data_IF_148909015739
#
_entry.id   IF_148909015739
#
_cell.length_a   1.000
_cell.length_b   1.000
_cell.length_c   1.000
_cell.angle_alpha   90.00
_cell.angle_beta   90.00
_cell.angle_gamma   90.00
#
_symmetry.space_group_name_H-M   'P 1'
#
loop_
_entity.id
_entity.type
_entity.pdbx_description
1 polymer ?
#
# COMPACT_ATOMS: atom_id res chain seq x y z
N UNK A 1 32.52 -4.88 -7.00
CA UNK A 1 31.52 -4.10 -5.98
C UNK A 1 30.17 -4.18 -6.15
N UNK A 2 29.77 -4.11 -4.74
CA UNK A 2 28.28 -4.57 -5.03
C UNK A 2 27.68 -3.75 -5.10
N UNK A 3 26.63 -3.45 -6.25
CA UNK A 3 25.64 -2.27 -6.60
C UNK A 3 25.05 -1.33 -5.91
N UNK A 4 24.88 -0.25 -5.67
CA UNK A 4 23.85 0.21 -4.62
C UNK A 4 22.92 -0.24 -4.88
N UNK A 5 22.39 -0.07 -3.14
CA UNK A 5 20.53 -0.86 -3.67
C UNK A 5 19.51 -0.05 -3.94
N UNK A 6 18.72 -0.24 -4.86
CA UNK A 6 17.84 0.78 -5.57
C UNK A 6 16.21 0.94 -5.15
N UNK A 7 15.90 -0.22 -4.20
CA UNK A 7 14.81 -0.21 -3.50
C UNK A 7 14.72 -1.10 -2.24
N UNK A 8 14.28 -0.49 -0.84
CA UNK A 8 13.90 -1.50 0.07
C UNK A 8 12.67 -1.55 0.37
N UNK A 9 12.16 -3.38 0.27
CA UNK A 9 10.47 -3.86 0.15
C UNK A 9 10.71 -4.12 1.46
N UNK A 10 9.63 -3.42 2.45
CA UNK A 10 8.93 -3.82 3.70
C UNK A 10 7.33 -4.51 3.49
N UNK A 11 7.32 -5.55 4.15
CA UNK A 11 6.70 -6.47 4.08
C UNK A 11 6.23 -6.84 5.68
N UNK A 12 5.49 -6.05 6.44
CA UNK A 12 4.48 -6.24 7.70
C UNK A 12 3.78 -7.95 7.58
N UNK A 13 4.07 -8.60 8.25
CA UNK A 13 3.45 -10.17 8.82
C UNK A 13 2.99 -10.69 10.01
N UNK A 14 1.65 -11.23 10.17
CA UNK A 14 1.31 -11.54 11.28
C UNK A 14 0.65 -13.12 11.30
N UNK A 15 1.40 -14.01 11.75
CA UNK A 15 0.46 -15.56 11.60
C UNK A 15 0.25 -15.84 9.72
N UNK A 16 0.83 -15.49 8.75
CA UNK A 16 0.80 -15.59 7.75
C UNK A 16 1.80 -16.11 6.96
N UNK A 17 2.55 -17.65 7.90
CA UNK A 17 3.73 -17.98 7.24
C UNK A 17 4.20 -18.21 5.28
N UNK A 18 2.30 -19.14 5.19
CA UNK A 18 2.18 -19.82 3.88
C UNK A 18 2.08 -18.41 2.67
N UNK A 19 1.42 -17.42 3.25
CA UNK A 19 1.48 -16.28 2.42
C UNK A 19 2.68 -15.81 2.07
N UNK A 20 3.82 -15.61 3.22
CA UNK A 20 4.35 -14.57 3.14
C UNK A 20 5.26 -15.59 2.55
N UNK A 21 5.39 -16.69 2.35
CA UNK A 21 6.53 -17.60 1.47
C UNK A 21 6.29 -17.61 0.03
N UNK A 22 4.92 -17.36 -0.29
CA UNK A 22 4.16 -16.96 -1.78
C UNK A 22 5.27 -15.92 -1.45
N UNK A 23 5.14 -14.93 -1.16
CA UNK A 23 5.43 -13.45 -1.43
C UNK A 23 7.11 -13.17 -1.59
N UNK A 24 8.02 -14.22 -0.59
CA UNK A 24 8.75 -14.31 -0.60
C UNK A 24 9.55 -14.61 -2.04
N UNK A 25 8.59 -16.10 -2.44
CA UNK A 25 8.97 -16.55 -3.53
C UNK A 25 9.31 -15.79 -4.94
N UNK A 26 8.02 -15.22 -4.85
CA UNK A 26 7.93 -14.09 -6.15
C UNK A 26 8.71 -12.90 -6.20
N UNK A 27 9.75 -12.33 -5.02
CA UNK A 27 10.60 -11.77 -4.73
C UNK A 27 12.01 -12.14 -5.25
N UNK A 28 11.98 -13.33 -5.35
CA UNK A 28 13.37 -14.27 -5.87
C UNK A 28 12.91 -13.84 -7.14
N UNK A 29 12.22 -14.13 -7.53
CA UNK A 29 11.75 -14.47 -9.17
C UNK A 29 12.35 -12.45 -10.56
N UNK A 30 12.45 -11.39 -9.06
CA UNK A 30 12.27 -10.38 -9.68
C UNK A 30 13.29 -10.03 -11.16
N UNK A 31 12.89 -9.43 -11.92
CA UNK A 31 14.33 -8.92 -13.00
C UNK A 31 15.40 -8.26 -12.21
N UNK A 32 14.79 -7.43 -11.18
CA UNK A 32 16.09 -6.60 -10.43
C UNK A 32 16.87 -7.62 -10.38
N UNK A 33 17.88 -7.49 -9.97
CA UNK A 33 19.00 -8.56 -9.04
C UNK A 33 18.49 -8.52 -7.89
N UNK A 34 18.62 -9.47 -6.87
CA UNK A 34 18.33 -9.84 -5.81
C UNK A 34 19.47 -8.85 -4.93
N UNK A 35 20.77 -9.16 -5.38
CA UNK A 35 21.54 -8.12 -4.77
C UNK A 35 21.47 -6.26 -4.99
N UNK A 36 20.33 -6.14 -5.47
CA UNK A 36 20.45 -4.63 -6.33
C UNK A 36 19.04 -4.17 -4.88
N UNK A 37 18.27 -4.89 -4.30
CA UNK A 37 17.25 -4.86 -3.71
C UNK A 37 17.38 -5.47 -2.28
N UNK A 38 16.90 -5.22 -0.91
CA UNK A 38 16.70 -5.63 -0.08
C UNK A 38 15.32 -6.07 0.65
N UNK A 39 15.20 -6.81 1.51
CA UNK A 39 13.70 -7.82 1.57
C UNK A 39 13.73 -7.07 3.66
N UNK A 40 12.69 -6.36 4.28
CA UNK A 40 12.57 -6.09 5.18
C UNK A 40 11.17 -7.00 5.89
N UNK A 41 11.55 -7.71 6.54
CA UNK A 41 10.24 -8.62 6.76
C UNK A 41 10.40 -8.45 8.05
N UNK A 42 8.99 -7.11 8.76
CA UNK A 42 8.65 -7.28 9.80
C UNK A 42 7.48 -7.84 10.59
N UNK A 43 7.92 -9.14 11.42
CA UNK A 43 6.84 -9.74 11.99
C UNK A 43 6.08 -9.27 13.56
N UNK A 44 4.90 -9.00 13.43
CA UNK A 44 4.27 -8.86 14.32
C UNK A 44 3.63 -9.26 15.31
N UNK A 45 4.68 -10.22 15.46
CA UNK A 45 4.16 -11.54 17.13
C UNK A 45 4.26 -12.65 16.44
N UNK A 46 4.32 -13.17 15.19
CA UNK A 46 3.98 -14.38 14.91
C UNK A 46 4.39 -15.50 15.73
N UNK A 47 3.43 -16.68 15.89
CA UNK A 47 3.57 -17.92 16.57
C UNK A 47 3.31 -19.01 15.54
N UNK A 48 3.48 -19.04 14.01
CA UNK A 48 3.11 -20.22 13.37
C UNK A 48 4.25 -20.19 12.49
N UNK A 49 5.64 -20.42 13.01
CA UNK A 49 6.71 -20.64 12.64
C UNK A 49 7.46 -19.94 11.17
N UNK A 50 6.95 -18.81 11.37
CA UNK A 50 7.18 -17.51 10.37
C UNK A 50 8.60 -17.16 10.55
N UNK A 51 9.29 -17.28 11.44
CA UNK A 51 10.68 -16.87 11.77
C UNK A 51 11.87 -18.08 11.14
N UNK A 52 11.05 -19.33 11.22
CA UNK A 52 11.99 -20.29 10.59
C UNK A 52 11.84 -20.47 9.39
N UNK A 53 10.58 -20.13 8.46
CA UNK A 53 10.29 -19.93 7.46
C UNK A 53 11.27 -19.00 6.46
N UNK A 54 10.90 -17.74 7.17
CA UNK A 54 12.21 -16.64 6.20
C UNK A 54 13.65 -16.70 6.57
N UNK A 55 13.59 -17.57 7.61
CA UNK A 55 15.44 -17.89 7.50
C UNK A 55 16.01 -18.83 6.46
N UNK A 56 15.13 -19.59 5.72
CA UNK A 56 15.13 -20.25 4.73
C UNK A 56 15.19 -19.51 3.37
N UNK A 57 15.16 -18.43 3.29
CA UNK A 57 15.39 -16.91 1.97
C UNK A 57 16.31 -16.32 2.13
N UNK A 58 17.34 -16.44 3.32
CA UNK A 58 18.37 -16.13 3.68
C UNK A 58 19.59 -16.90 2.85
N UNK A 59 20.12 -16.19 1.68
CA UNK A 59 21.33 -16.75 0.40
C UNK A 59 20.59 -16.68 -0.53
N UNK A 60 19.42 -16.40 -0.64
CA UNK A 60 18.54 -16.33 -1.88
C UNK A 60 17.98 -14.83 -2.15
N UNK A 61 17.67 -14.13 -1.28
CA UNK A 61 17.47 -12.77 -1.19
C UNK A 61 18.40 -11.77 0.16
N UNK A 62 18.67 -11.04 -0.06
CA UNK A 62 19.63 -9.75 0.73
C UNK A 62 18.11 -9.58 1.73
N UNK A 63 18.23 -10.42 2.37
CA UNK A 63 16.46 -10.12 4.03
C UNK A 63 17.41 -9.71 5.38
N UNK A 64 16.38 -9.25 5.97
CA UNK A 64 16.42 -8.83 7.29
C UNK A 64 15.20 -9.14 7.64
N UNK A 65 14.97 -9.57 8.89
CA UNK A 65 14.03 -9.96 9.73
C UNK A 65 13.75 -9.00 11.19
N UNK A 66 12.67 -8.47 11.52
CA UNK A 66 12.60 -7.83 12.70
C UNK A 66 11.60 -8.80 13.11
N UNK A 67 11.33 -8.66 14.56
CA UNK A 67 10.53 -9.18 15.33
C UNK A 67 9.62 -8.63 16.10
N UNK A 68 8.60 -7.85 16.37
CA UNK A 68 7.89 -7.44 17.68
C UNK A 68 6.96 -8.33 18.44
N UNK A 69 7.02 -7.93 19.70
CA UNK A 69 5.98 -8.78 20.51
C UNK A 69 4.39 -9.25 19.94
N UNK A 70 3.73 -9.60 20.29
CA UNK A 70 2.31 -9.56 20.03
C UNK A 70 1.57 -8.86 21.17
N UNK A 71 1.13 -7.30 20.38
CA UNK A 71 0.28 -6.24 21.20
C UNK A 71 -0.83 -6.18 20.75
N UNK A 72 -1.16 -7.06 19.90
CA UNK A 72 -2.63 -6.45 18.81
C UNK A 72 -2.32 -6.00 17.80
N UNK A 73 -3.29 -5.79 17.02
CA UNK A 73 -3.12 -4.88 15.57
C UNK A 73 -1.78 -3.89 15.12
N UNK A 74 -0.78 -4.01 14.96
CA UNK A 74 0.01 -2.84 14.59
C UNK A 74 0.89 -2.58 13.79
N UNK A 75 0.02 -3.10 12.40
CA UNK A 75 0.54 -3.26 10.80
C UNK A 75 1.47 -1.86 10.70
N UNK A 76 0.97 -0.29 11.18
CA UNK A 76 1.46 0.67 11.27
C UNK A 76 2.78 0.87 11.60
N UNK A 77 3.12 0.07 13.07
CA UNK A 77 4.21 -0.01 13.62
C UNK A 77 5.39 -0.94 12.67
N UNK A 78 4.65 -2.00 12.94
CA UNK A 78 5.42 -3.33 11.71
C UNK A 78 6.01 -1.92 10.44
N UNK A 79 5.25 -1.67 9.83
CA UNK A 79 5.98 -0.91 8.60
C UNK A 79 6.58 -0.16 8.76
N UNK A 80 6.97 0.88 10.19
CA UNK A 80 7.45 1.71 10.68
C UNK A 80 8.98 1.34 10.82
N UNK A 81 9.30 0.18 11.80
CA UNK A 81 10.85 -0.56 11.68
C UNK A 81 10.83 -0.65 10.55
N UNK A 82 10.01 -1.01 9.35
CA UNK A 82 10.59 -1.50 8.24
C UNK A 82 10.94 -0.41 7.56
N UNK A 83 10.54 1.08 7.39
CA UNK A 83 10.83 2.46 6.62
C UNK A 83 12.11 2.75 7.09
N UNK A 84 12.49 2.66 8.83
CA UNK A 84 13.21 3.05 9.88
C UNK A 84 14.64 2.42 9.19
N UNK A 85 14.71 0.99 8.94
CA UNK A 85 15.97 0.11 8.81
C UNK A 85 16.20 -0.02 7.34
N UNK A 86 15.31 0.59 6.48
CA UNK A 86 15.42 1.25 4.84
C UNK A 86 16.71 1.84 4.63
N UNK A 87 17.56 0.97 3.45
CA UNK A 87 18.61 1.37 3.55
C UNK A 87 19.25 2.05 1.87
N UNK A 88 17.85 1.83 1.09
CA UNK A 88 17.32 2.31 -0.16
C UNK A 88 17.05 3.70 -0.04
N UNK A 89 16.95 4.41 -1.27
CA UNK A 89 16.19 5.84 -1.53
C UNK A 89 14.59 5.22 -1.64
N UNK A 90 14.53 4.10 -1.81
CA UNK A 90 12.92 4.39 -2.45
C UNK A 90 12.93 2.77 -1.75
N UNK A 91 11.46 3.40 -0.72
CA UNK A 91 10.54 1.99 -0.06
C UNK A 91 9.53 1.78 -1.10
N UNK A 92 9.32 -0.04 -1.17
CA UNK A 92 7.85 -0.41 -1.89
C UNK A 92 7.75 -1.09 -0.35
N UNK A 93 5.99 -0.94 -0.35
CA UNK A 93 5.82 -1.33 0.70
C UNK A 93 4.69 -2.76 -0.04
N UNK A 94 4.79 -4.05 0.53
CA UNK A 94 4.25 -4.94 -0.49
C UNK A 94 3.32 -5.79 1.22
N UNK A 95 2.41 -6.06 0.81
CA UNK A 95 1.80 -6.63 2.06
C UNK A 95 2.25 -8.23 2.17
N UNK A 96 2.09 -9.14 3.52
CA UNK A 96 2.12 -10.81 3.13
C UNK A 96 1.26 -11.15 2.37
N UNK A 97 1.41 -11.91 1.32
CA UNK A 97 0.31 -12.74 0.39
C UNK A 97 -0.15 -11.94 -0.73
N UNK A 98 0.94 -11.08 -1.16
CA UNK A 98 0.98 -10.47 -2.66
C UNK A 98 1.95 -10.83 -2.91
N UNK A 99 1.93 -11.50 -4.71
CA UNK A 99 2.89 -12.05 -5.22
C UNK A 99 3.16 -11.19 -6.68
N UNK A 100 4.37 -10.57 -5.96
CA UNK A 100 4.73 -9.41 -7.43
C UNK A 100 5.48 -9.72 -8.86
N UNK A 101 4.63 -9.18 -9.53
CA UNK A 101 5.15 -9.72 -11.44
C UNK A 101 6.52 -9.56 -11.11
N UNK A 102 7.46 -10.57 -12.24
CA UNK A 102 8.75 -10.12 -12.14
C UNK A 102 9.06 -8.89 -12.39
N UNK A 103 8.37 -8.35 -13.15
CA UNK A 103 8.90 -7.02 -13.31
C UNK A 103 8.58 -5.79 -12.35
N UNK A 104 7.86 -5.80 -11.33
CA UNK A 104 7.25 -5.28 -10.46
C UNK A 104 8.22 -4.55 -9.50
N UNK A 105 9.39 -4.35 -9.13
CA UNK A 105 10.40 -3.61 -8.46
C UNK A 105 11.04 -2.99 -9.35
N UNK A 106 11.44 -3.36 -10.85
CA UNK A 106 11.93 -2.80 -11.81
C UNK A 106 11.12 -1.06 -12.14
N UNK A 107 9.73 -1.55 -11.90
CA UNK A 107 8.74 -0.65 -12.74
C UNK A 107 8.55 0.37 -11.56
N UNK A 108 8.55 0.30 -9.93
CA UNK A 108 8.59 1.12 -9.02
C UNK A 108 9.89 1.92 -9.15
N UNK A 109 11.12 0.93 -8.94
CA UNK A 109 12.30 2.18 -9.44
C UNK A 109 12.29 3.18 -10.46
N UNK A 110 12.14 2.89 -11.54
CA UNK A 110 12.18 3.21 -12.79
C UNK A 110 11.00 4.60 -13.06
N UNK A 111 9.84 4.33 -12.07
CA UNK A 111 8.75 5.36 -11.52
C UNK A 111 9.54 6.55 -11.22
N UNK A 112 10.09 6.12 -9.90
CA UNK A 112 10.94 7.56 -9.27
C UNK A 112 12.09 8.07 -9.81
N UNK A 113 13.05 7.48 -10.83
CA UNK A 113 14.01 7.75 -11.61
C UNK A 113 13.66 8.39 -12.85
N UNK A 114 12.17 8.65 -13.53
CA UNK A 114 11.54 9.17 -14.50
C UNK A 114 11.41 10.58 -14.29
N UNK A 115 11.79 11.22 -13.14
CA UNK A 115 11.34 12.38 -12.94
C UNK A 115 11.93 13.02 -11.27
N UNK A 116 12.48 13.90 -11.29
CA UNK A 116 12.56 14.86 -10.29
C UNK A 116 11.60 14.74 -9.45
N UNK A 117 10.31 15.13 -9.62
CA UNK A 117 9.00 15.40 -8.38
C UNK A 117 8.90 14.15 -8.06
N UNK A 118 8.50 14.49 -6.28
CA UNK A 118 8.49 13.86 -5.58
C UNK A 118 7.00 12.72 -6.28
N UNK A 119 6.99 11.33 -5.86
CA UNK A 119 6.01 10.60 -6.64
C UNK A 119 5.91 9.39 -5.66
N UNK A 120 4.19 9.17 -5.17
CA UNK A 120 3.42 8.25 -4.86
C UNK A 120 3.17 7.77 -5.64
N UNK A 121 3.92 6.46 -5.87
CA UNK A 121 3.58 4.89 -6.74
C UNK A 121 2.92 4.24 -6.02
N UNK A 122 1.24 3.84 -6.98
CA UNK A 122 0.48 2.85 -7.13
C UNK A 122 0.46 2.10 -8.17
N UNK A 123 0.97 0.30 -7.74
CA UNK A 123 1.13 -0.59 -8.14
C UNK A 123 -0.62 -0.71 -8.97
N UNK A 124 -0.58 -1.57 -9.93
CA UNK A 124 -1.68 -2.60 -10.18
C UNK A 124 -2.03 -3.48 -9.60
N UNK A 125 -3.51 -4.66 -8.68
CA UNK A 125 -3.37 -5.24 -7.82
C UNK A 125 -4.56 -6.06 -8.50
N UNK A 126 -4.00 -7.31 -9.28
CA UNK A 126 -5.22 -8.43 -9.46
C UNK A 126 -5.52 -8.88 -8.21
N UNK A 127 -7.00 -9.45 -8.49
CA UNK A 127 -7.15 -10.43 -7.09
C UNK A 127 -8.20 -10.10 -5.79
N UNK A 128 -7.79 -8.42 -5.68
CA UNK A 128 -8.30 -7.75 -4.53
C UNK A 128 -9.66 -8.19 -4.25
N UNK A 129 -9.72 -8.77 -3.37
CA UNK A 129 -11.11 -9.38 -3.30
C UNK A 129 -11.33 -8.49 -1.51
N UNK A 130 -12.97 -7.86 -1.50
CA UNK A 130 -13.18 -7.24 -0.12
C UNK A 130 -13.80 -8.63 0.86
N UNK A 131 -14.51 -9.53 0.17
CA UNK A 131 -15.20 -10.20 1.03
C UNK A 131 -14.35 -11.81 0.72
N UNK A 132 -14.95 -12.79 0.89
CA UNK A 132 -14.92 -14.39 0.39
C UNK A 132 -15.77 -14.83 -0.59
N UNK A 133 -16.33 -14.15 -0.85
CA UNK A 133 -16.88 -14.83 -2.05
C UNK A 133 -16.76 -15.78 -3.60
N UNK A 134 -15.50 -14.65 -3.64
CA UNK A 134 -14.69 -15.62 -5.02
C UNK A 134 -13.25 -16.16 -4.51
N UNK A 135 -12.85 -16.50 -3.29
CA UNK A 135 -11.82 -16.50 -2.66
C UNK A 135 -11.48 -17.91 -3.39
N UNK A 136 -11.72 -19.02 -2.96
CA UNK A 136 -11.99 -19.77 -4.16
C UNK A 136 -11.44 -20.33 -5.30
N UNK A 137 -12.20 -19.36 -6.04
CA UNK A 137 -12.15 -19.72 -7.40
C UNK A 137 -11.34 -18.54 -8.08
N UNK A 138 -10.51 -17.23 -7.15
CA UNK A 138 -9.37 -16.78 -7.16
C UNK A 138 -8.01 -17.69 -6.90
N UNK A 139 -8.18 -18.57 -5.99
CA UNK A 139 -7.10 -19.20 -5.47
C UNK A 139 -6.79 -20.36 -6.47
N UNK A 140 -7.92 -20.86 -6.77
CA UNK A 140 -7.68 -21.96 -8.03
C UNK A 140 -7.08 -21.56 -9.29
N UNK A 141 -7.39 -20.38 -9.54
CA UNK A 141 -6.88 -19.51 -10.83
C UNK A 141 -5.30 -19.57 -10.72
N UNK A 142 -4.75 -18.79 -9.38
CA UNK A 142 -3.53 -18.31 -9.10
C UNK A 142 -2.30 -19.91 -9.72
N UNK A 143 -1.79 -19.45 -10.25
CA UNK A 143 -0.12 -20.57 -9.91
C UNK A 143 1.08 -19.87 -9.39
N UNK A 144 0.91 -20.49 -8.06
CA UNK A 144 2.15 -20.08 -6.80
C UNK A 144 3.34 -19.50 -7.52
N UNK A 145 3.90 -20.71 -8.53
CA UNK A 145 5.50 -20.42 -9.00
C UNK A 145 5.04 -19.67 -10.32
N UNK A 146 3.78 -19.18 -10.96
CA UNK A 146 4.17 -18.50 -12.18
C UNK A 146 3.01 -17.31 -12.01
N UNK A 147 3.63 -16.46 -11.01
CA UNK A 147 3.14 -15.28 -10.85
C UNK A 147 2.09 -14.36 -12.25
N UNK A 148 3.79 -13.75 -13.13
CA UNK A 148 3.52 -13.56 -14.43
C UNK A 148 2.46 -14.24 -15.65
N UNK A 149 2.77 -15.13 -15.56
CA UNK A 149 1.74 -16.26 -16.65
C UNK A 149 0.19 -16.28 -15.88
N UNK A 150 -0.10 -15.93 -14.54
CA UNK A 150 -1.21 -15.92 -13.72
C UNK A 150 -1.94 -14.23 -14.27
N UNK A 151 -0.97 -13.50 -14.02
CA UNK A 151 -1.56 -11.80 -14.47
C UNK A 151 -1.62 -11.76 -16.01
N UNK A 152 -1.31 -12.27 -17.03
CA UNK A 152 -1.37 -12.64 -18.00
C UNK A 152 -2.83 -13.18 -18.38
N UNK A 153 -2.79 -14.47 -17.80
CA UNK A 153 -4.19 -14.99 -18.07
C UNK A 153 -5.16 -14.14 -17.59
N UNK A 154 -5.38 -13.43 -16.50
CA UNK A 154 -6.27 -12.47 -16.03
C UNK A 154 -6.74 -11.28 -16.73
N UNK A 155 -5.58 -10.45 -16.92
CA UNK A 155 -5.39 -10.12 -18.05
C UNK A 155 -6.13 -10.20 -19.45
N UNK A 156 -6.29 -10.83 -20.17
CA UNK A 156 -6.65 -12.04 -21.08
C UNK A 156 -8.22 -11.81 -20.79
N UNK A 157 -8.83 -12.23 -19.72
CA UNK A 157 -10.13 -12.98 -19.58
C UNK A 157 -10.75 -11.74 -19.11
N UNK A 158 -10.04 -10.78 -18.61
CA UNK A 158 -10.59 -9.44 -17.86
C UNK A 158 -10.95 -9.62 -16.73
N UNK A 159 -10.93 -11.05 -16.09
CA UNK A 159 -11.34 -11.73 -14.47
C UNK A 159 -10.42 -10.78 -13.40
N UNK A 160 -10.60 -10.38 -12.34
CA UNK A 160 -10.48 -10.25 -11.19
C UNK A 160 -9.24 -8.96 -11.18
N UNK A 161 -9.74 -7.98 -12.04
CA UNK A 161 -8.57 -7.08 -12.32
C UNK A 161 -8.56 -5.98 -11.11
N UNK A 162 -7.70 -4.97 -10.99
CA UNK A 162 -7.59 -4.52 -9.68
C UNK A 162 -9.23 -3.54 -9.39
N UNK A 163 -9.38 -3.95 -8.25
CA UNK A 163 -10.61 -3.18 -7.79
C UNK A 163 -10.91 -1.81 -8.07
N UNK A 164 -9.84 -1.14 -8.33
CA UNK A 164 -9.95 0.41 -8.45
C UNK A 164 -9.85 0.61 -9.84
N UNK A 165 -10.29 -0.43 -10.94
CA UNK A 165 -9.88 -0.23 -12.25
C UNK A 165 -11.05 1.05 -13.06
N UNK A 166 -12.43 0.84 -12.14
CA UNK A 166 -12.88 1.55 -12.57
C UNK A 166 -12.53 3.84 -12.65
N UNK A 167 -11.85 3.48 -11.16
CA UNK A 167 -11.07 4.96 -10.97
C UNK A 167 -10.38 5.00 -12.18
N UNK A 168 -9.70 4.01 -12.49
CA UNK A 168 -8.24 4.55 -13.89
C UNK A 168 -9.14 4.75 -15.03
N UNK A 169 -9.61 3.58 -15.11
CA UNK A 169 -11.02 4.20 -16.52
C UNK A 169 -11.31 5.65 -15.91
N UNK A 170 -11.97 6.16 -15.01
CA UNK A 170 -12.41 7.17 -15.11
C UNK A 170 -11.47 8.64 -15.13
N UNK A 171 -10.88 8.10 -14.48
CA UNK A 171 -9.33 9.40 -14.38
C UNK A 171 -7.95 9.35 -14.75
N UNK A 172 -7.63 8.06 -15.49
CA UNK A 172 -6.40 7.84 -16.16
C UNK A 172 -5.40 7.43 -15.08
N UNK A 173 -4.11 6.89 -15.85
CA UNK A 173 -3.02 6.80 -14.84
C UNK A 173 -2.17 7.60 -13.65
N UNK A 174 -2.45 8.74 -14.45
CA UNK A 174 -1.89 10.24 -13.47
C UNK A 174 -2.90 10.85 -12.97
N UNK A 175 -3.53 10.36 -12.11
CA UNK A 175 -4.64 11.12 -11.16
C UNK A 175 -4.29 11.96 -10.28
N UNK A 176 -2.86 12.17 -10.06
CA UNK A 176 -2.12 13.42 -9.25
C UNK A 176 -2.26 14.69 -8.72
N UNK A 177 -3.62 15.19 -9.98
CA UNK A 177 -4.44 16.79 -10.06
C UNK A 177 -5.62 16.19 -9.52
N UNK A 178 -6.07 15.25 -9.23
CA UNK A 178 -7.34 15.30 -8.61
C UNK A 178 -7.07 15.79 -7.24
N UNK A 179 -8.60 16.57 -6.18
CA UNK A 179 -8.72 16.73 -5.07
C UNK A 179 -8.27 16.20 -4.01
N UNK A 180 -8.20 14.59 -3.75
CA UNK A 180 -7.92 13.33 -3.02
C UNK A 180 -7.67 12.17 -3.57
N UNK A 181 -6.34 12.44 -4.37
CA UNK A 181 -5.30 10.97 -5.09
C UNK A 181 -4.82 10.17 -4.15
N UNK A 182 -4.92 10.54 -2.96
CA UNK A 182 -4.28 10.33 -2.21
C UNK A 182 -5.20 8.88 -1.11
N UNK A 183 -6.51 8.93 -1.59
CA UNK A 183 -7.23 7.83 -1.61
C UNK A 183 -6.69 6.68 -1.94
N UNK A 184 -6.41 6.62 -2.93
CA UNK A 184 -6.16 4.95 -3.84
C UNK A 184 -4.59 4.38 -3.26
N UNK A 185 -3.87 5.08 -1.99
CA UNK A 185 -3.14 4.75 -1.86
C UNK A 185 -2.94 3.95 -0.83
N UNK A 186 -3.07 2.78 -1.05
CA UNK A 186 -3.24 1.48 -0.47
C UNK A 186 -1.80 0.39 -0.53
N UNK A 187 -1.32 0.09 0.52
CA UNK A 187 0.29 -0.69 0.56
C UNK A 187 0.28 -1.98 1.10
N UNK A 188 -0.82 -1.93 0.48
CA UNK A 188 -0.50 -3.73 -0.55
C UNK A 188 0.69 -3.74 -1.62
N UNK A 189 0.67 -2.48 -2.40
CA UNK A 189 1.82 -2.58 -3.30
C UNK A 189 1.57 -1.22 -3.62
N UNK A 190 2.81 -0.59 -3.08
CA UNK A 190 2.95 1.09 -3.21
C UNK A 190 4.32 1.38 -3.20
N UNK A 191 5.20 2.25 -3.16
CA UNK A 191 6.01 3.33 -3.34
C UNK A 191 6.35 4.41 -3.17
N UNK A 192 7.17 4.91 -2.06
CA UNK A 192 7.62 6.15 -2.12
C UNK A 192 9.38 6.53 -1.75
N UNK A 193 9.91 7.70 -1.95
CA UNK A 193 10.73 7.84 -1.02
C UNK A 193 11.18 7.66 -0.17
N UNK A 194 11.96 7.16 0.47
CA UNK A 194 12.89 6.92 1.82
C UNK A 194 12.56 8.48 2.66
N UNK A 195 13.21 8.78 2.76
CA UNK A 195 13.78 10.48 3.03
C UNK A 195 12.27 11.04 3.14
N UNK A 196 11.09 11.05 2.12
CA UNK A 196 9.86 11.59 2.39
C UNK A 196 9.08 10.89 3.16
N UNK A 197 8.57 9.81 3.46
CA UNK A 197 8.37 9.13 4.58
C UNK A 197 8.65 8.98 5.79
N UNK A 198 10.09 9.36 6.15
CA UNK A 198 10.90 9.85 7.12
C UNK A 198 10.53 11.03 7.56
N UNK A 199 10.65 12.10 6.52
CA UNK A 199 10.40 13.69 6.84
C UNK A 199 8.80 13.41 7.61
N UNK A 200 7.83 13.31 6.60
CA UNK A 200 6.21 13.48 7.47
C UNK A 200 6.41 12.38 8.44
N UNK A 201 7.17 11.60 9.37
CA UNK A 201 6.53 10.94 10.50
C UNK A 201 6.61 9.43 10.50
N UNK A 202 6.58 9.13 8.87
CA UNK A 202 6.16 7.29 8.56
C UNK A 202 4.75 7.03 8.87
N UNK A 203 4.50 5.92 9.44
CA UNK A 203 2.52 5.77 9.69
C UNK A 203 2.65 6.51 10.82
N UNK A 204 1.33 6.97 11.23
CA UNK A 204 0.59 7.15 12.78
C UNK A 204 0.28 5.88 13.22
N UNK A 205 0.82 5.66 14.45
CA UNK A 205 0.82 4.20 14.90
C UNK A 205 -0.39 4.36 16.40
N UNK A 206 -0.97 5.67 16.24
CA UNK A 206 -2.46 5.29 16.86
C UNK A 206 -3.22 4.36 15.95
N UNK A 207 -3.55 4.10 14.84
CA UNK A 207 -3.93 3.34 14.09
C UNK A 207 -3.79 1.95 14.38
N UNK A 208 -4.11 1.50 15.67
CA UNK A 208 -4.80 0.26 15.87
C UNK A 208 -5.47 -1.00 15.21
N UNK A 209 -6.44 -0.72 14.19
CA UNK A 209 -7.14 -1.41 14.06
C UNK A 209 -7.14 -1.09 12.38
N UNK A 210 -7.97 -2.55 11.65
CA UNK A 210 -7.55 -2.43 10.31
C UNK A 210 -8.16 -1.13 9.84
N UNK A 211 -7.69 -0.59 8.51
CA UNK A 211 -7.57 0.15 7.44
C UNK A 211 -7.55 1.87 8.13
N UNK A 212 -7.21 2.42 6.78
CA UNK A 212 -7.01 4.05 7.41
C UNK A 212 -6.11 4.51 7.51
N UNK A 213 -4.95 3.49 7.89
CA UNK A 213 -3.29 3.64 8.14
C UNK A 213 -2.59 4.50 7.28
N UNK A 214 -2.56 3.67 5.91
CA UNK A 214 -2.73 3.62 4.74
C UNK A 214 -3.00 4.69 3.86
N UNK A 215 -4.72 5.58 3.63
CA UNK A 215 -4.66 6.49 3.63
C UNK A 215 -4.65 8.31 4.42
N UNK A 216 -4.00 7.78 5.56
CA UNK A 216 -3.83 8.90 6.13
C UNK A 216 -2.16 9.09 5.83
N UNK A 217 -1.37 7.51 5.77
CA UNK A 217 0.18 7.63 4.73
C UNK A 217 0.00 8.92 3.54
N UNK A 218 -1.09 8.43 2.88
CA UNK A 218 -1.23 8.71 1.27
C UNK A 218 -1.63 10.52 1.76
N UNK A 219 -2.08 10.55 2.66
CA UNK A 219 -2.75 12.63 2.69
C UNK A 219 -1.47 13.44 3.20
N UNK A 220 -0.88 12.59 3.85
CA UNK A 220 0.30 13.00 4.22
C UNK A 220 1.68 13.57 3.77
N UNK A 221 1.83 12.45 2.77
CA UNK A 221 2.41 12.28 1.53
C UNK A 221 2.21 13.25 0.12
N UNK A 222 1.06 13.63 0.03
CA UNK A 222 -0.22 14.41 -0.63
C UNK A 222 0.07 15.88 -0.16
N UNK A 223 0.67 16.45 1.07
CA UNK A 223 1.00 17.42 1.74
C UNK A 223 1.95 17.79 1.74
N UNK A 224 3.24 16.62 1.52
CA UNK A 224 3.97 16.49 1.37
C UNK A 224 5.18 17.27 0.05
N UNK A 225 3.99 17.69 -0.76
CA UNK A 225 3.92 17.55 -2.19
C UNK A 225 4.31 16.35 -3.29
N UNK A 226 3.77 14.88 -2.58
CA UNK A 226 4.07 14.18 -3.47
C UNK A 226 2.79 13.75 -4.96
N UNK A 227 3.47 13.48 -5.78
CA UNK A 227 2.61 13.29 -6.96
C UNK A 227 1.83 11.46 -6.73
N UNK A 228 0.48 11.61 -7.26
CA UNK A 228 0.23 10.35 -7.22
C UNK A 228 -0.18 9.50 -9.02
N UNK A 229 0.88 8.69 -8.97
CA UNK A 229 0.58 7.90 -10.52
C UNK A 229 0.43 6.22 -10.43
N UNK A 230 -0.51 5.80 -10.85
CA UNK A 230 -0.10 4.14 -11.36
C UNK A 230 0.70 4.10 -12.24
N UNK A 231 1.47 3.17 -11.45
CA UNK A 231 2.59 2.19 -13.05
C UNK A 231 1.52 0.85 -12.84
N UNK A 232 0.84 0.54 -14.20
CA UNK A 232 0.22 -0.50 -14.57
C UNK A 232 1.59 -1.97 -14.44
N UNK A 233 2.93 -1.28 -15.09
CA UNK A 233 3.99 -2.51 -14.90
C UNK A 233 4.23 -2.96 -13.56
N UNK A 234 3.97 -2.34 -12.56
CA UNK A 234 4.16 -2.23 -11.22
C UNK A 234 3.30 -3.62 -10.43
N UNK A 235 2.79 -4.65 -11.72
CA UNK A 235 1.60 -5.33 -11.04
C UNK A 235 1.96 -6.52 -10.25
N UNK A 236 0.63 -6.80 -9.31
CA UNK A 236 1.13 -7.98 -8.62
C UNK A 236 -0.45 -8.75 -8.63
N UNK A 237 -0.49 -9.72 -8.20
CA UNK A 237 -1.81 -10.99 -7.40
C UNK A 237 -1.53 -10.59 -5.56
N UNK A 238 -2.76 -10.00 -5.46
CA UNK A 238 -3.03 -10.24 -3.95
C UNK A 238 -4.04 -11.50 -3.51
N UNK A 239 -3.21 -12.30 -3.11
CA UNK A 239 -3.80 -13.74 -2.63
C UNK A 239 -5.09 -13.78 -1.50
N UNK A 240 -6.21 -14.10 -1.94
CA UNK A 240 -7.17 -14.31 -0.89
C UNK A 240 -7.09 -14.91 0.07
N UNK A 241 -7.19 -14.52 2.10
CA UNK A 241 -6.87 -14.93 2.77
C UNK A 241 -9.02 -14.38 3.44
N UNK A 242 -9.20 -15.43 4.31
CA UNK A 242 -9.95 -14.87 5.86
C UNK A 242 -10.04 -14.09 5.53
N UNK A 243 -11.12 -12.90 5.34
CA UNK A 243 -11.60 -11.52 6.27
C UNK A 243 -12.84 -11.39 6.55
N UNK A 244 -13.11 -10.08 7.46
CA UNK A 244 -14.64 -10.37 8.17
C UNK A 244 -14.68 -8.90 7.42
N UNK A 245 -15.75 -8.97 6.50
CA UNK A 245 -16.50 -7.59 5.58
C UNK A 245 -16.35 -6.33 6.56
N UNK A 246 -17.63 -7.07 7.54
CA UNK A 246 -18.60 -6.26 7.90
C UNK A 246 -17.80 -5.58 9.53
N UNK A 247 -16.46 -6.26 9.80
CA UNK A 247 -15.74 -6.05 10.87
C UNK A 247 -14.65 -5.09 10.47
N UNK A 248 -14.05 -5.14 9.47
CA UNK A 248 -12.98 -4.56 8.54
C UNK A 248 -13.89 -2.82 8.36
N UNK A 249 -15.23 -3.20 7.99
CA UNK A 249 -15.53 -1.63 7.72
C UNK A 249 -16.18 -0.48 9.53
N UNK A 250 -16.21 -1.74 10.65
CA UNK A 250 -16.70 -1.17 11.65
C UNK A 250 -15.20 -0.32 11.71
N UNK A 251 -13.95 -1.31 11.81
CA UNK A 251 -12.75 -1.10 12.29
C UNK A 251 -12.62 0.20 11.31
N UNK A 252 -12.38 0.44 9.88
CA UNK A 252 -12.10 1.68 9.34
C UNK A 252 -12.94 2.73 9.74
N UNK A 253 -14.29 2.49 9.96
CA UNK A 253 -15.10 4.00 10.30
C UNK A 253 -14.48 4.65 11.43
N UNK A 254 -14.04 3.78 12.45
CA UNK A 254 -13.45 4.08 14.01
C UNK A 254 -12.27 4.94 13.58
N UNK A 255 -11.49 4.64 12.24
CA UNK A 255 -10.33 5.19 12.31
C UNK A 255 -10.51 6.53 11.41
N UNK A 256 -11.47 6.33 10.48
CA UNK A 256 -11.91 7.48 9.73
C UNK A 256 -12.26 8.64 10.49
N UNK A 257 -13.04 8.39 11.69
CA UNK A 257 -13.29 9.57 12.84
C UNK A 257 -11.91 9.78 13.17
N UNK A 258 -11.40 8.96 13.91
CA UNK A 258 -9.77 9.43 14.33
C UNK A 258 -9.34 10.35 13.12
N UNK A 259 -9.21 10.26 11.66
CA UNK A 259 -8.39 10.99 10.60
C UNK A 259 -9.17 12.70 10.85
N UNK A 260 -10.53 12.19 11.08
CA UNK A 260 -11.41 13.84 10.55
C UNK A 260 -11.13 14.70 12.11
N UNK A 261 -11.38 14.10 13.51
CA UNK A 261 -10.78 14.75 14.26
C UNK A 261 -9.56 15.20 14.47
N UNK A 262 -8.51 14.48 13.65
CA UNK A 262 -6.94 14.70 13.88
C UNK A 262 -7.19 16.11 12.53
N UNK A 263 -7.41 15.84 11.56
CA UNK A 263 -7.27 17.30 10.31
C UNK A 263 -8.43 18.31 10.21
N UNK A 264 -9.59 17.83 10.72
CA UNK A 264 -11.02 18.50 10.22
C UNK A 264 -10.93 19.38 8.93
N UNK A 265 -10.89 18.82 8.00
CA UNK A 265 -11.20 18.77 6.72
C UNK A 265 -12.25 18.38 5.68
N UNK A 266 -13.40 19.50 5.03
CA UNK A 266 -14.38 18.60 4.33
C UNK A 266 -14.21 17.56 3.85
N UNK A 267 -13.06 17.45 2.74
CA UNK A 267 -12.35 16.51 2.35
C UNK A 267 -12.29 15.31 2.93
N UNK A 268 -12.06 14.81 4.48
CA UNK A 268 -11.58 14.42 4.80
C UNK A 268 -13.34 13.70 6.11
N UNK A 269 -13.95 14.42 6.08
CA UNK A 269 -15.08 14.45 6.69
C UNK A 269 -15.73 13.08 5.82
N UNK A 270 -16.08 13.00 4.47
CA UNK A 270 -16.44 12.48 3.66
C UNK A 270 -16.30 10.81 3.63
N UNK A 271 -14.74 10.81 4.62
CA UNK A 271 -14.76 9.22 4.73
C UNK A 271 -15.23 9.00 5.81
N UNK A 272 -15.72 9.76 6.92
CA UNK A 272 -17.27 9.32 8.05
C UNK A 272 -18.29 8.81 7.04
N UNK A 273 -18.55 9.20 6.14
CA UNK A 273 -19.64 8.83 5.54
C UNK A 273 -19.13 7.21 4.47
N UNK A 274 -18.46 7.08 4.27
CA UNK A 274 -18.04 5.63 3.70
C UNK A 274 -19.49 4.82 3.88
N UNK A 275 -19.70 4.19 3.42
CA UNK A 275 -21.06 3.00 3.73
C UNK A 275 -22.46 3.78 2.77
N UNK A 276 -22.58 4.70 2.84
CA UNK A 276 -23.09 6.38 2.07
C UNK A 276 -22.94 6.40 1.12
N UNK A 277 -21.45 6.53 1.00
CA UNK A 277 -21.12 7.69 -0.50
C UNK A 277 -20.08 6.23 -0.82
N UNK A 278 -20.42 6.20 -2.24
CA UNK A 278 -19.25 5.33 -2.88
C UNK A 278 -18.04 5.66 -2.93
N UNK A 279 -16.95 5.22 -2.62
CA UNK A 279 -15.62 5.54 -2.63
C UNK A 279 -14.57 5.64 -3.53
N UNK A 280 -14.98 5.11 -4.45
CA UNK A 280 -14.50 5.39 -5.97
C UNK A 280 -14.73 6.95 -6.36
N UNK A 281 -16.45 7.05 -6.34
CA UNK A 281 -16.72 8.58 -6.98
C UNK A 281 -16.47 9.89 -5.70
N UNK A 282 -15.81 9.38 -4.76
CA UNK A 282 -15.46 10.57 -3.81
C UNK A 282 -14.68 11.59 -4.67
N UNK A 283 -13.61 11.55 -5.09
CA UNK A 283 -13.41 12.79 -6.05
C UNK A 283 -14.40 13.71 -7.00
N UNK A 284 -15.05 12.78 -7.45
CA UNK A 284 -16.27 13.72 -7.78
C UNK A 284 -17.40 13.86 -7.04
N UNK A 285 -17.72 13.38 -6.12
CA UNK A 285 -18.26 13.99 -5.33
C UNK A 285 -17.77 15.73 -4.58
N UNK A 286 -16.20 15.60 -4.09
CA UNK A 286 -15.65 16.74 -4.09
C UNK A 286 -15.76 17.86 -4.92
N UNK A 287 -15.87 17.32 -6.14
CA UNK A 287 -15.71 18.51 -7.45
C UNK A 287 -17.44 18.49 -7.50
N UNK A 288 -18.51 18.02 -7.87
CA UNK A 288 -19.52 18.45 -7.09
C UNK A 288 -20.27 19.19 -6.24
N UNK A 289 -19.79 18.88 -5.22
CA UNK A 289 -20.28 19.51 -3.75
C UNK A 289 -19.40 21.20 -4.11
N UNK A 290 -18.35 21.32 -4.71
CA UNK A 290 -17.64 22.26 -4.74
C UNK A 290 -16.66 22.53 -3.32
N UNK A 291 -15.81 21.26 -2.38
CA UNK A 291 -15.76 21.36 -1.70
C UNK A 291 -13.68 22.02 -1.74
N UNK A 292 -13.60 22.96 -1.16
CA UNK A 292 -11.86 22.70 -1.06
C UNK A 292 -10.78 22.47 -1.45
N UNK A 293 -9.90 22.37 -1.59
CA UNK A 293 -8.68 21.29 -1.28
C UNK A 293 -8.39 21.50 0.20
N UNK A 294 -7.82 20.42 1.02
CA UNK A 294 -7.57 19.92 2.26
C UNK A 294 -6.57 21.39 2.47
N UNK A 295 -5.35 22.09 1.66
CA UNK A 295 -4.61 22.66 1.86
C UNK A 295 -5.04 24.54 1.73
N UNK A 296 -6.12 24.66 1.46
CA UNK A 296 -6.67 25.44 1.19
C UNK A 296 -7.56 26.15 2.05
N UNK A 297 -8.69 25.01 2.48
CA UNK A 297 -9.13 25.07 3.38
C UNK A 297 -8.65 25.46 4.94
N UNK A 298 -7.32 25.20 5.17
CA UNK A 298 -6.58 24.91 6.05
C UNK A 298 -5.92 26.10 6.58
N UNK A 299 -5.31 26.72 5.24
CA UNK A 299 -4.52 27.85 5.08
C UNK A 299 -5.68 29.32 5.10
N UNK A 300 -6.72 28.84 5.38
CA UNK A 300 -8.34 29.93 4.85
C UNK A 300 -8.32 30.18 6.57
N UNK A 301 -8.54 28.63 7.67
CA UNK A 301 -8.93 28.85 8.44
C UNK A 301 -7.37 29.78 9.33
N UNK A 302 -6.35 29.25 9.52
CA UNK A 302 -5.08 29.78 9.78
C UNK A 302 -5.23 31.58 9.53
N UNK A 303 -5.72 32.06 8.27
CA UNK A 303 -5.90 33.48 8.33
C UNK A 303 -7.18 34.18 8.93
N UNK A 304 -8.11 33.72 9.04
CA UNK A 304 -8.99 34.09 9.63
C UNK A 304 -9.41 34.24 11.12
N UNK A 305 -7.90 33.54 12.21
CA UNK A 305 -7.80 33.20 13.61
C UNK A 305 -8.78 32.43 14.00
N UNK A 306 -9.32 31.37 13.53
CA UNK A 306 -10.37 30.41 14.21
C UNK A 306 -9.52 29.22 14.82
N UNK A 307 -8.48 29.39 14.61
CA UNK A 307 -7.87 28.14 15.48
C UNK A 307 -7.19 28.70 16.85
N UNK A 308 -7.97 28.76 17.89
CA UNK A 308 -7.12 29.02 19.42
C UNK A 308 -6.59 27.67 19.94
#
# INVERSE_FOLDING_TARGET
MAGSLQCSVVIPTYNRVGLLRHTLDSLVGQTLPTDQFEVLVVDDGSSDGTAEMVDTFRGRLNLRYFFQEDEGYRAAKARNVGIAAASSDIVVLIDSGVLAHSGCLQAHVDSHRSTAEPLAVVGYVYCFNLDNEDAILINQAIDFEDPDGTIARLEEKGNWLDIRELFYEMYGDNFGDLPAPWLNYWTCNVSARTDRLRRIGMFDEEFKRWGGEDIDLGYRLFRDGARFVLNRQAAAIHCPHEKSFDGNNEQAAGNYDYMYAKYGTPIIELLTHIGELDYFELNNIIKERGLPRCEDYLAELQTSGERS
#
